data_IF_628736119480
#
_entry.id   IF_628736119480
#
_cell.length_a   1.000
_cell.length_b   1.000
_cell.length_c   1.000
_cell.angle_alpha   90.00
_cell.angle_beta   90.00
_cell.angle_gamma   90.00
#
_symmetry.space_group_name_H-M   'P 1'
#
loop_
_entity.id
_entity.type
_entity.pdbx_description
1 polymer ?
#
# COMPACT_ATOMS: atom_id res chain seq x y z
N UNK A 1 2.53 -17.61 -18.53
CA UNK A 1 3.60 -17.27 -17.37
C UNK A 1 4.14 -18.17 -16.79
N UNK A 2 5.69 -18.06 -16.34
CA UNK A 2 5.99 -19.29 -15.88
C UNK A 2 5.53 -19.54 -14.29
N UNK A 3 5.94 -20.35 -13.72
CA UNK A 3 5.32 -20.38 -11.80
C UNK A 3 6.08 -19.30 -11.35
N UNK A 4 7.33 -19.37 -11.35
CA UNK A 4 8.40 -17.82 -10.62
C UNK A 4 6.99 -16.83 -10.74
N UNK A 5 7.05 -16.40 -12.10
CA UNK A 5 6.82 -15.42 -12.39
C UNK A 5 5.26 -15.22 -11.78
N UNK A 6 4.68 -16.41 -11.55
CA UNK A 6 3.14 -16.27 -10.67
C UNK A 6 3.48 -15.91 -8.94
N UNK A 7 3.90 -16.77 -8.55
CA UNK A 7 4.70 -17.09 -7.38
C UNK A 7 4.59 -15.32 -6.93
N UNK A 8 5.93 -14.85 -8.05
CA UNK A 8 6.41 -13.42 -7.61
C UNK A 8 4.87 -12.27 -7.66
N UNK A 9 4.02 -12.71 -8.69
CA UNK A 9 2.99 -11.45 -8.88
C UNK A 9 2.05 -11.55 -7.60
N UNK A 10 2.11 -13.11 -7.34
CA UNK A 10 0.99 -12.98 -5.49
C UNK A 10 1.38 -12.51 -4.43
N UNK A 11 3.17 -12.95 -4.65
CA UNK A 11 3.68 -11.81 -3.45
C UNK A 11 3.58 -10.72 -3.65
N UNK A 12 3.65 -9.68 -4.76
CA UNK A 12 3.34 -8.53 -4.60
C UNK A 12 2.16 -8.64 -4.04
N UNK A 13 1.07 -8.84 -4.97
CA UNK A 13 -0.13 -8.29 -4.46
C UNK A 13 -0.86 -8.35 -3.12
N UNK A 14 -0.01 -9.81 -2.46
CA UNK A 14 -0.47 -10.12 -1.09
C UNK A 14 0.39 -8.28 0.02
N UNK A 15 1.26 -8.14 -0.53
CA UNK A 15 2.42 -7.16 0.11
C UNK A 15 1.39 -5.58 -0.27
N UNK A 16 0.81 -5.65 -1.02
CA UNK A 16 -0.08 -4.24 -2.01
C UNK A 16 -1.19 -4.53 -1.20
N UNK A 17 -1.83 -5.27 -0.41
CA UNK A 17 -3.23 -5.41 -0.60
C UNK A 17 -2.87 -5.35 1.44
N UNK A 18 -2.00 -5.74 1.80
CA UNK A 18 -0.98 -5.31 3.33
C UNK A 18 -1.05 -4.31 3.57
N UNK A 19 -0.33 -3.15 2.20
CA UNK A 19 -0.15 -1.78 2.58
C UNK A 19 -1.33 -0.85 2.64
N UNK A 20 -2.51 -1.16 1.71
CA UNK A 20 -3.66 -0.83 1.58
C UNK A 20 -4.24 -0.95 3.16
N UNK A 21 -4.49 -2.08 3.22
CA UNK A 21 -5.22 -2.68 4.57
C UNK A 21 -4.72 -1.50 6.21
N UNK A 22 -3.02 -1.54 6.13
CA UNK A 22 -2.36 -0.86 7.17
C UNK A 22 -2.77 0.71 7.16
N UNK A 23 -2.52 1.57 5.56
CA UNK A 23 -3.22 3.18 5.05
C UNK A 23 -4.61 3.04 5.89
N UNK A 24 -5.86 2.46 5.42
CA UNK A 24 -6.99 2.47 5.84
C UNK A 24 -7.14 2.66 7.33
N UNK A 25 -6.25 1.60 7.74
CA UNK A 25 -6.47 1.31 9.56
C UNK A 25 -5.99 2.64 10.03
N UNK A 26 -5.14 3.21 9.58
CA UNK A 26 -4.38 4.77 10.52
C UNK A 26 -4.55 5.88 9.81
N UNK A 27 -5.25 5.79 8.91
CA UNK A 27 -5.60 7.46 8.45
C UNK A 27 -7.43 7.39 8.11
N UNK A 28 -8.40 6.47 7.96
CA UNK A 28 -9.76 6.49 7.70
C UNK A 28 -10.30 6.17 8.91
N UNK A 29 -10.10 4.76 9.39
CA UNK A 29 -10.88 4.22 10.55
C UNK A 29 -10.17 4.70 12.08
N UNK A 30 -9.48 5.45 11.96
CA UNK A 30 -9.28 6.27 13.40
C UNK A 30 -10.06 7.37 13.28
N UNK A 31 -10.36 7.65 15.13
CA UNK A 31 -11.38 8.68 15.76
C UNK A 31 -10.81 9.85 15.23
N UNK A 32 -12.05 10.73 15.03
CA UNK A 32 -11.23 11.79 14.29
C UNK A 32 -10.49 13.05 14.80
N UNK A 33 -10.53 13.37 16.06
CA UNK A 33 -9.15 13.73 17.06
C UNK A 33 -7.70 13.59 17.10
N UNK A 34 -7.75 12.45 15.92
CA UNK A 34 -5.87 12.01 16.16
C UNK A 34 -5.74 11.31 14.26
N UNK A 35 -6.05 12.14 13.61
CA UNK A 35 -5.81 11.89 12.08
C UNK A 35 -4.70 12.24 12.28
N UNK A 36 -3.77 11.98 11.77
CA UNK A 36 -2.13 11.77 11.40
C UNK A 36 -2.05 12.34 9.54
N UNK A 37 -1.67 13.72 9.50
CA UNK A 37 -1.41 13.33 7.49
C UNK A 37 -1.28 12.36 7.25
N UNK A 38 -1.91 12.46 6.02
CA UNK A 38 -1.86 11.32 5.12
C UNK A 38 -0.36 11.29 5.00
N UNK A 39 0.32 12.22 4.66
CA UNK A 39 2.09 12.02 4.23
C UNK A 39 2.80 11.31 5.59
N UNK A 40 2.45 11.48 6.96
CA UNK A 40 2.65 11.09 7.63
C UNK A 40 2.82 9.58 7.73
N UNK A 41 1.29 9.34 7.65
CA UNK A 41 0.94 7.59 7.28
C UNK A 41 1.87 7.09 6.10
N UNK A 42 1.70 7.83 5.25
CA UNK A 42 2.44 7.08 4.09
C UNK A 42 4.22 6.76 4.30
N UNK A 43 4.96 7.88 4.93
CA UNK A 43 6.19 8.24 5.52
C UNK A 43 6.90 6.71 6.12
N UNK A 44 5.40 6.30 7.20
CA UNK A 44 5.91 5.14 8.14
C UNK A 44 5.56 4.18 7.58
N UNK A 45 4.29 4.08 6.73
CA UNK A 45 4.46 2.91 5.87
C UNK A 45 5.47 2.87 5.06
N UNK A 46 6.17 3.98 4.43
CA UNK A 46 7.31 3.14 3.11
C UNK A 46 8.25 2.86 4.46
N UNK A 47 8.63 3.48 5.37
CA UNK A 47 9.80 2.82 5.78
C UNK A 47 9.58 1.38 6.18
N UNK A 48 8.31 0.65 6.93
CA UNK A 48 7.78 -0.68 7.69
C UNK A 48 8.29 -1.28 6.70
N UNK A 49 7.61 -0.98 5.31
CA UNK A 49 7.59 -1.79 3.88
C UNK A 49 9.04 -1.80 3.45
N UNK A 50 10.06 -0.98 3.98
CA UNK A 50 11.30 -0.47 2.97
C UNK A 50 10.96 -0.25 1.62
N UNK A 51 10.03 0.54 1.42
CA UNK A 51 10.06 0.83 0.14
C UNK A 51 10.09 2.67 0.19
N UNK A 52 9.98 3.15 -1.57
CA UNK A 52 9.98 4.68 -1.18
C UNK A 52 8.49 5.03 -1.31
N UNK A 53 8.77 6.51 -0.71
CA UNK A 53 7.04 6.55 -0.43
C UNK A 53 6.14 6.72 -1.60
N UNK A 54 7.03 7.36 -3.09
CA UNK A 54 5.87 7.52 -4.74
C UNK A 54 5.44 6.04 -4.69
N UNK A 55 6.32 4.99 -4.30
CA UNK A 55 5.53 3.52 -4.69
C UNK A 55 4.93 3.34 -3.77
N UNK A 56 4.84 3.59 -2.36
CA UNK A 56 3.57 3.06 -1.46
C UNK A 56 2.16 3.91 -1.61
N UNK A 57 2.46 5.53 -1.93
CA UNK A 57 1.45 6.24 -2.80
C UNK A 57 1.13 5.53 -3.82
N UNK A 58 1.63 5.01 -5.44
CA UNK A 58 1.38 4.29 -6.19
C UNK A 58 0.39 2.88 -5.69
N UNK A 59 0.64 2.49 -4.82
CA UNK A 59 -0.03 0.84 -4.29
C UNK A 59 -1.44 1.77 -3.69
N UNK A 60 -1.19 2.46 -3.00
CA UNK A 60 -2.76 3.15 -2.73
C UNK A 60 -3.54 3.58 -3.58
N UNK A 61 -3.19 4.85 -4.42
CA UNK A 61 -3.90 5.43 -4.96
C UNK A 61 -4.05 4.91 -6.79
N UNK A 62 -3.24 3.74 -7.75
CA UNK A 62 -3.60 3.29 -8.40
C UNK A 62 -4.15 2.04 -8.39
N UNK A 63 -5.27 2.24 -8.24
CA UNK A 63 -6.11 0.92 -9.28
C UNK A 63 -5.20 0.39 -10.28
N UNK A 64 -5.42 -0.87 -9.86
CA UNK A 64 -5.49 -2.00 -11.42
C UNK A 64 -6.14 -1.81 -12.82
N UNK A 65 -5.95 -0.14 -13.07
CA UNK A 65 -6.61 0.31 -14.23
C UNK A 65 -5.24 0.00 -15.48
N UNK A 66 -5.35 -1.33 -15.99
CA UNK A 66 -4.33 -1.60 -17.34
C UNK A 66 -4.89 -2.77 -17.61
N UNK A 67 -5.96 -3.11 -17.75
CA UNK A 67 -6.77 -3.87 -18.29
C UNK A 67 -7.85 -4.11 -18.68
N UNK A 68 -7.97 -3.08 -19.51
CA UNK A 68 -9.45 -3.75 -20.50
C UNK A 68 -8.51 -3.44 -22.06
#
# INVERSE_FOLDING_TARGET
MSPRAKTRQTNKEKRDNRIRAQFRKRYTDQPRPRMYSREYVISQLAEEFCLSMHTVEDIIYKSRNASE
#
